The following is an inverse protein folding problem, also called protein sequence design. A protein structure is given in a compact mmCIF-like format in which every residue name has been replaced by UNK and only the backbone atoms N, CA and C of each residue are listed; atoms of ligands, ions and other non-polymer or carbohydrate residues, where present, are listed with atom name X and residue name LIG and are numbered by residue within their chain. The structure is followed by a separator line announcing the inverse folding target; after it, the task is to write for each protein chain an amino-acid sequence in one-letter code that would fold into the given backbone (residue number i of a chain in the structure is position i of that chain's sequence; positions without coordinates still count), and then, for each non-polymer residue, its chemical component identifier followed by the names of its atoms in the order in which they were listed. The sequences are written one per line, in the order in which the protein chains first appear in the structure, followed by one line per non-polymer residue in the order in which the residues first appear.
data_IF_155710820300
#
_entry.id   IF_155710820300
#
_cell.length_a   1.000
_cell.length_b   1.000
_cell.length_c   1.000
_cell.angle_alpha   90.00
_cell.angle_beta   90.00
_cell.angle_gamma   90.00
#
_symmetry.space_group_name_H-M   'P 1'
#
loop_
_entity.id
_entity.type
_entity.pdbx_description
1 polymer ?
#
# COMPACT_ATOMS: atom_id res chain seq x y z
N UNK A 1 14.78 -24.72 29.91
CA UNK A 1 14.86 -24.55 28.26
C UNK A 1 13.09 -24.57 27.07
N UNK A 2 12.51 -25.55 27.59
CA UNK A 2 11.00 -25.48 26.22
C UNK A 2 10.58 -24.15 26.46
N UNK A 3 10.19 -23.50 28.04
CA UNK A 3 9.67 -21.98 27.96
C UNK A 3 10.45 -20.65 27.11
N UNK A 4 11.67 -20.63 27.02
CA UNK A 4 12.54 -20.27 26.19
C UNK A 4 12.68 -20.07 25.04
N UNK A 5 12.68 -21.30 24.66
CA UNK A 5 12.11 -22.05 23.28
C UNK A 5 10.45 -21.67 22.79
N UNK A 6 9.99 -21.27 23.30
CA UNK A 6 9.09 -21.46 23.16
C UNK A 6 8.36 -19.70 22.86
N UNK A 7 8.83 -19.12 23.42
CA UNK A 7 9.25 -17.70 23.72
C UNK A 7 9.48 -17.19 22.55
N UNK A 8 10.71 -17.83 21.93
CA UNK A 8 11.90 -17.64 20.62
C UNK A 8 11.27 -17.96 19.37
N UNK A 9 10.48 -19.27 19.52
CA UNK A 9 9.36 -19.62 18.72
C UNK A 9 8.08 -18.67 18.11
N UNK A 10 7.44 -18.09 19.14
CA UNK A 10 6.20 -17.42 19.34
C UNK A 10 6.37 -16.05 18.46
N UNK A 11 7.68 -14.91 19.00
CA UNK A 11 8.47 -14.07 18.70
C UNK A 11 8.50 -14.34 17.07
N UNK A 12 9.47 -15.30 16.96
CA UNK A 12 9.58 -15.40 15.49
C UNK A 12 8.80 -15.25 14.31
N UNK A 13 7.09 -16.65 14.75
CA UNK A 13 6.12 -16.39 13.89
C UNK A 13 5.63 -15.26 14.12
N UNK A 14 5.77 -14.42 14.93
CA UNK A 14 4.61 -12.89 15.09
C UNK A 14 5.16 -12.02 14.41
N UNK A 15 6.93 -12.07 14.40
CA UNK A 15 7.51 -11.08 13.40
C UNK A 15 7.15 -11.58 11.77
N UNK A 16 7.49 -12.52 11.26
CA UNK A 16 7.19 -13.14 10.18
C UNK A 16 5.58 -12.63 9.65
N UNK A 17 4.50 -12.70 10.55
CA UNK A 17 3.30 -12.51 10.71
C UNK A 17 3.01 -10.84 10.13
N UNK A 18 4.13 -10.35 10.80
CA UNK A 18 4.35 -8.95 10.68
C UNK A 18 4.80 -8.29 9.10
N UNK A 19 6.04 -9.55 9.04
CA UNK A 19 6.53 -9.19 7.53
C UNK A 19 5.27 -9.50 6.68
N UNK A 20 4.35 -10.19 6.50
CA UNK A 20 3.56 -10.70 5.95
C UNK A 20 2.60 -9.71 5.55
N UNK A 21 2.30 -8.83 6.65
CA UNK A 21 1.31 -7.56 6.89
C UNK A 21 2.16 -6.35 6.44
N UNK A 22 2.93 -6.39 5.42
CA UNK A 22 3.72 -5.59 5.26
C UNK A 22 4.52 -4.63 6.19
N UNK A 23 4.55 -5.02 7.17
CA UNK A 23 5.04 -4.43 8.24
C UNK A 23 6.58 -3.48 7.89
N UNK A 24 7.08 -2.51 8.05
CA UNK A 24 8.84 -1.98 7.91
C UNK A 24 9.31 -3.27 8.67
N UNK A 25 10.45 -3.04 8.28
CA UNK A 25 11.72 -3.99 8.92
C UNK A 25 12.45 -3.37 10.05
N UNK A 26 12.31 -2.12 10.19
CA UNK A 26 12.66 -1.23 11.54
C UNK A 26 11.49 -1.46 12.36
N UNK A 27 10.65 -1.11 12.23
CA UNK A 27 9.33 -1.66 12.96
C UNK A 27 9.38 -2.78 13.15
N UNK A 28 9.21 -3.79 12.62
CA UNK A 28 9.50 -5.01 13.07
C UNK A 28 10.05 -5.29 14.57
N UNK A 29 11.43 -5.03 13.98
CA UNK A 29 12.81 -5.24 14.81
C UNK A 29 12.42 -4.55 16.27
N UNK A 30 11.52 -2.66 15.99
CA UNK A 30 11.24 -2.69 17.48
C UNK A 30 10.84 -3.10 18.38
N UNK A 31 9.56 -3.64 17.61
CA UNK A 31 8.94 -4.48 18.18
C UNK A 31 9.03 -5.32 18.91
N UNK A 32 9.40 -6.41 18.22
CA UNK A 32 10.49 -7.56 18.49
C UNK A 32 11.28 -7.36 20.03
N UNK A 33 11.98 -6.59 19.89
CA UNK A 33 13.02 -5.83 21.11
C UNK A 33 11.88 -5.75 22.21
N UNK A 34 10.70 -4.82 21.62
CA UNK A 34 10.33 -4.91 23.60
C UNK A 34 9.29 -5.55 23.82
N UNK A 35 8.89 -6.80 22.73
CA UNK A 35 7.99 -7.81 22.60
C UNK A 35 9.19 -9.05 23.49
N UNK A 36 10.48 -8.96 23.63
CA UNK A 36 11.47 -9.65 24.05
C UNK A 36 11.43 -9.28 25.55
N UNK A 37 12.00 -7.73 25.72
CA UNK A 37 12.26 -7.01 27.11
C UNK A 37 10.94 -7.75 27.96
N UNK A 38 9.55 -7.58 27.69
CA UNK A 38 8.47 -7.69 28.01
C UNK A 38 8.61 -9.36 28.98
N UNK A 39 9.00 -10.72 27.93
CA UNK A 39 9.37 -11.75 28.15
C UNK A 39 10.30 -11.79 28.87
N UNK A 40 11.06 -10.60 29.32
CA UNK A 40 12.48 -11.00 30.77
C UNK A 40 13.53 -11.52 29.43
N UNK A 41 13.78 -11.76 28.18
CA UNK A 41 14.40 -12.09 27.33
C UNK A 41 15.50 -11.79 26.42
N UNK A 42 16.93 -11.70 26.59
CA UNK A 42 17.40 -10.93 25.41
C UNK A 42 18.04 -11.64 24.38
N UNK A 43 16.96 -10.88 23.23
CA UNK A 43 17.32 -11.79 21.86
C UNK A 43 17.58 -10.44 20.81
N UNK A 44 18.88 -11.50 19.63
CA UNK A 44 18.71 -10.55 18.64
C UNK A 44 17.74 -10.59 17.63
N UNK A 45 17.69 -10.16 16.53
CA UNK A 45 16.69 -10.20 15.58
C UNK A 45 17.40 -10.16 13.76
N UNK A 46 17.28 -10.59 13.15
CA UNK A 46 17.71 -10.75 11.86
C UNK A 46 16.06 -10.61 11.26
N UNK A 47 15.48 -9.54 10.55
CA UNK A 47 14.54 -9.43 10.02
C UNK A 47 14.87 -8.91 8.47
N UNK A 48 14.51 -9.70 7.55
CA UNK A 48 14.47 -9.54 6.06
C UNK A 48 13.04 -9.27 5.39
N UNK A 49 12.94 -8.82 4.35
CA UNK A 49 10.96 -8.88 3.84
C UNK A 49 10.86 -10.43 3.69
N UNK A 50 11.63 -11.36 3.33
CA UNK A 50 11.07 -13.14 3.40
C UNK A 50 11.43 -14.15 4.66
N UNK A 51 11.58 -13.30 5.75
CA UNK A 51 12.73 -14.05 6.31
C UNK A 51 12.83 -13.49 7.95
N UNK A 52 12.09 -14.03 8.90
CA UNK A 52 12.73 -13.79 10.23
C UNK A 52 13.07 -14.50 11.32
N UNK A 53 14.12 -13.89 11.78
CA UNK A 53 15.05 -15.08 12.58
C UNK A 53 15.03 -14.49 14.04
N UNK A 54 15.04 -14.98 15.31
CA UNK A 54 15.25 -14.68 16.59
C UNK A 54 16.10 -15.57 16.53
N UNK A 55 16.58 -14.95 17.84
CA UNK A 55 18.25 -15.63 18.05
C UNK A 55 17.99 -15.31 19.76
N UNK A 56 18.59 -16.25 20.76
CA UNK A 56 18.30 -15.75 21.98
C UNK A 56 19.49 -16.47 22.44
N UNK A 57 20.05 -16.02 23.65
CA UNK A 57 21.01 -16.56 24.80
C UNK A 57 20.10 -17.43 25.69
N UNK A 58 20.69 -18.75 26.15
CA UNK A 58 20.29 -19.93 26.54
C UNK A 58 21.12 -19.86 27.75
N UNK A 59 20.67 -20.44 28.83
CA UNK A 59 21.65 -20.72 30.21
C UNK A 59 22.32 -21.24 29.90
N UNK A 60 22.75 -22.59 29.00
CA UNK A 60 24.04 -23.14 28.13
C UNK A 60 25.13 -22.65 27.04
N UNK A 61 25.82 -22.62 26.94
CA UNK A 61 26.88 -22.15 25.96
C UNK A 61 26.38 -21.70 24.27
N UNK A 62 25.03 -22.08 24.16
CA UNK A 62 24.26 -22.33 22.74
C UNK A 62 23.49 -21.00 22.80
N UNK A 63 23.62 -20.97 21.22
CA UNK A 63 21.95 -19.74 21.20
C UNK A 63 21.12 -20.34 20.34
N UNK A 64 19.72 -20.13 20.81
CA UNK A 64 18.57 -20.76 19.93
C UNK A 64 17.94 -19.70 18.91
N UNK A 65 18.32 -20.52 17.98
CA UNK A 65 17.66 -19.68 16.62
C UNK A 65 16.47 -20.31 16.06
N UNK A 66 15.39 -19.34 15.64
CA UNK A 66 14.25 -19.64 15.50
C UNK A 66 14.11 -18.88 13.83
N UNK A 67 14.15 -19.16 12.73
CA UNK A 67 13.92 -18.69 11.37
C UNK A 67 12.34 -19.33 11.00
N UNK A 68 11.88 -18.39 10.17
CA UNK A 68 10.30 -18.69 9.89
C UNK A 68 10.52 -17.36 8.05
N UNK A 69 9.83 -18.54 7.40
CA UNK A 69 9.40 -17.64 6.42
C UNK A 69 7.90 -16.92 6.00
N UNK A 70 8.57 -15.58 5.75
CA UNK A 70 7.50 -15.41 5.05
C UNK A 70 6.57 -15.83 3.79
N UNK A 71 5.88 -16.72 3.36
CA UNK A 71 5.46 -17.23 2.38
C UNK A 71 4.37 -17.25 1.58
N UNK A 72 3.58 -15.94 1.84
CA UNK A 72 2.36 -15.35 1.64
C UNK A 72 2.26 -14.02 2.77
N UNK A 73 1.07 -13.01 1.81
CA UNK A 73 0.78 -11.61 2.04
C UNK A 73 0.00 -12.20 3.21
N UNK A 74 -0.42 -11.37 4.11
CA UNK A 74 -1.13 -10.80 5.03
C UNK A 74 -2.34 -10.43 4.32
N UNK A 75 -4.02 -10.82 4.23
CA UNK A 75 -5.29 -10.35 4.54
C UNK A 75 -4.98 -9.29 5.15
N UNK A 76 -5.55 -7.85 4.21
CA UNK A 76 -5.74 -6.71 5.11
C UNK A 76 -6.60 -7.01 6.23
N UNK A 77 -7.53 -7.43 6.61
CA UNK A 77 -8.79 -7.68 7.64
C UNK A 77 -7.81 -8.37 8.40
N UNK A 78 -7.39 -9.44 8.35
CA UNK A 78 -6.23 -10.15 9.42
C UNK A 78 -5.22 -8.88 10.34
N UNK A 79 -4.94 -7.83 9.72
CA UNK A 79 -3.88 -7.06 10.03
C UNK A 79 -4.46 -6.24 11.58
N UNK A 80 -6.05 -6.21 11.53
CA UNK A 80 -6.51 -5.56 12.68
C UNK A 80 -6.60 -6.74 13.71
N UNK A 81 -6.76 -7.91 13.89
CA UNK A 81 -6.49 -8.72 15.31
C UNK A 81 -4.94 -9.28 15.17
N UNK A 82 -4.24 -8.91 14.47
CA UNK A 82 -2.57 -9.26 14.43
C UNK A 82 -2.16 -8.17 15.10
N UNK A 83 -2.50 -6.91 15.22
CA UNK A 83 -2.02 -5.78 15.58
C UNK A 83 -2.29 -5.41 17.15
N UNK A 84 -3.84 -6.04 17.47
CA UNK A 84 -4.04 -6.25 18.80
C UNK A 84 -3.20 -7.25 19.47
N UNK A 85 -2.98 -8.17 18.84
CA UNK A 85 -1.67 -9.46 19.32
C UNK A 85 -0.55 -8.71 19.48
N UNK A 86 0.07 -8.09 18.74
CA UNK A 86 1.75 -7.04 18.87
C UNK A 86 1.81 -6.31 20.14
N UNK A 87 0.00 -5.67 19.85
CA UNK A 87 0.01 -4.78 21.25
C UNK A 87 0.12 -5.31 22.34
N UNK A 88 -0.52 -6.21 22.54
CA UNK A 88 -1.02 -6.87 23.90
C UNK A 88 0.51 -7.64 24.18
N UNK A 89 1.24 -8.34 23.40
CA UNK A 89 2.58 -9.04 23.28
C UNK A 89 3.33 -7.90 24.02
N UNK A 90 3.36 -6.99 23.27
CA UNK A 90 4.25 -5.84 23.83
C UNK A 90 4.46 -5.54 25.00
N UNK A 91 3.21 -5.55 25.65
CA UNK A 91 2.87 -5.21 27.10
C UNK A 91 3.17 -6.39 28.21
N UNK A 92 3.40 -7.37 27.52
CA UNK A 92 3.64 -8.34 28.34
C UNK A 92 2.44 -9.43 29.00
N UNK A 93 1.32 -9.18 28.64
CA UNK A 93 -0.10 -9.24 28.68
C UNK A 93 -0.75 -10.51 27.85
N UNK A 94 -0.16 -11.42 27.33
CA UNK A 94 -0.25 -12.48 26.55
C UNK A 94 1.12 -13.72 26.69
N UNK A 95 0.58 -15.06 27.28
CA UNK A 95 0.76 -16.27 27.43
C UNK A 95 1.46 -16.50 26.24
N UNK A 96 3.10 -17.30 26.05
CA UNK A 96 3.44 -17.27 24.57
C UNK A 96 2.93 -18.43 23.96
N UNK A 97 2.33 -19.63 24.64
CA UNK A 97 0.99 -20.43 24.19
C UNK A 97 -0.12 -20.13 23.54
N UNK A 98 -0.82 -19.20 24.68
CA UNK A 98 -1.90 -18.51 24.03
C UNK A 98 -1.80 -17.82 22.77
N UNK A 99 -0.68 -17.07 22.87
CA UNK A 99 -0.02 -15.86 21.57
C UNK A 99 -0.09 -16.97 20.53
N UNK A 100 0.55 -18.08 20.10
CA UNK A 100 0.86 -18.72 19.62
C UNK A 100 -0.65 -19.50 18.92
N UNK A 101 -1.38 -20.14 19.54
CA UNK A 101 -2.64 -20.65 19.72
C UNK A 101 -3.72 -18.88 18.58
N UNK A 102 -3.37 -18.01 19.23
CA UNK A 102 -4.32 -16.90 18.72
C UNK A 102 -3.60 -16.39 17.44
N UNK A 103 -2.63 -16.87 17.52
CA UNK A 103 -1.75 -16.46 15.68
C UNK A 103 -2.31 -17.15 14.91
N UNK A 104 -2.34 -18.35 14.93
CA UNK A 104 -3.09 -19.93 14.30
C UNK A 104 -4.31 -19.34 14.18
N UNK A 105 -5.12 -18.95 15.14
CA UNK A 105 -6.37 -18.27 14.09
C UNK A 105 -6.52 -17.23 13.08
N UNK A 106 -5.67 -16.04 13.97
CA UNK A 106 -5.46 -15.04 12.75
C UNK A 106 -5.10 -15.58 11.23
N UNK A 107 -4.33 -16.94 11.31
CA UNK A 107 -3.79 -16.66 9.73
C UNK A 107 -4.62 -18.00 9.11
N UNK A 108 -5.38 -18.77 10.06
CA UNK A 108 -6.50 -19.30 8.87
C UNK A 108 -7.99 -19.04 9.43
N UNK A 109 -8.20 -17.68 10.17
CA UNK A 109 -9.69 -16.98 9.90
C UNK A 109 -9.87 -17.20 8.10
N UNK A 110 -11.26 -17.17 8.15
CA UNK A 110 -12.16 -17.54 6.50
C UNK A 110 -12.11 -16.21 6.10
N UNK A 111 -11.92 -15.40 4.63
CA UNK A 111 -12.57 -14.39 4.23
C UNK A 111 -13.74 -13.73 5.00
N UNK A 112 -13.97 -12.77 5.28
CA UNK A 112 -15.17 -11.72 5.59
C UNK A 112 -15.95 -12.04 4.81
N UNK A 113 -15.67 -11.81 3.79
CA UNK A 113 -16.93 -11.12 2.31
C UNK A 113 -16.91 -12.46 1.16
N UNK A 114 -18.10 -12.50 0.66
CA UNK A 114 -17.99 -13.39 -0.36
C UNK A 114 -17.19 -12.98 -1.39
N UNK A 115 -16.63 -14.69 -2.17
CA UNK A 115 -15.37 -14.11 -3.34
C UNK A 115 -16.02 -12.65 -4.41
N UNK A 116 -17.45 -12.32 -4.15
CA UNK A 116 -17.86 -11.81 -5.69
C UNK A 116 -17.85 -10.27 -5.20
N UNK A 117 -18.01 -9.76 -4.01
CA UNK A 117 -17.90 -8.88 -3.31
C UNK A 117 -16.51 -7.73 -3.47
N UNK A 118 -15.21 -8.50 -3.10
CA UNK A 118 -14.07 -7.93 -3.79
C UNK A 118 -14.05 -7.57 -5.29
N UNK A 119 -14.57 -8.04 -6.21
CA UNK A 119 -14.68 -7.64 -7.41
C UNK A 119 -15.47 -6.50 -7.71
N UNK A 120 -16.80 -6.61 -6.94
CA UNK A 120 -17.62 -5.25 -6.77
C UNK A 120 -16.69 -4.03 -6.03
N UNK A 121 -16.27 -4.20 -5.25
CA UNK A 121 -15.38 -3.23 -4.24
C UNK A 121 -14.36 -2.89 -5.07
N UNK A 122 -13.16 -3.63 -5.99
CA UNK A 122 -12.33 -3.19 -6.51
C UNK A 122 -13.14 -2.21 -7.59
N UNK A 123 -14.00 -2.37 -8.60
CA UNK A 123 -15.00 -1.31 -9.32
C UNK A 123 -15.17 -0.16 -8.95
N UNK A 124 -15.44 -0.28 -7.30
CA UNK A 124 -16.56 1.10 -6.78
C UNK A 124 -14.60 1.89 -6.55
N UNK A 125 -13.98 0.79 -5.82
CA UNK A 125 -12.73 1.69 -5.54
C UNK A 125 -12.06 2.65 -6.53
N UNK A 126 -11.91 2.33 -7.69
CA UNK A 126 -11.68 2.23 -8.86
C UNK A 126 -12.59 3.50 -9.51
N UNK A 127 -13.68 3.74 -9.62
CA UNK A 127 -14.59 4.99 -9.06
C UNK A 127 -14.48 6.00 -8.64
N UNK A 128 -14.11 5.46 -7.17
CA UNK A 128 -13.81 6.61 -6.12
C UNK A 128 -12.61 7.13 -6.87
N UNK A 129 -11.45 6.55 -6.92
CA UNK A 129 -10.49 6.88 -7.25
C UNK A 129 -9.94 7.94 -8.99
N UNK A 130 -11.06 7.36 -9.91
CA UNK A 130 -11.12 8.10 -10.60
C UNK A 130 -11.95 9.86 -10.77
N UNK A 131 -12.93 9.78 -9.74
CA UNK A 131 -13.35 10.66 -8.85
C UNK A 131 -12.34 11.65 -8.13
N UNK A 132 -11.18 11.39 -7.76
CA UNK A 132 -10.32 12.17 -7.59
C UNK A 132 -9.22 12.59 -8.54
N UNK A 133 -8.77 11.87 -9.64
CA UNK A 133 -7.55 11.88 -10.41
C UNK A 133 -7.87 12.94 -11.43
N UNK A 134 -9.24 12.64 -11.95
CA UNK A 134 -9.75 12.91 -13.29
C UNK A 134 -11.16 13.11 -13.84
N UNK A 135 -12.18 13.58 -13.40
CA UNK A 135 -13.33 13.16 -12.68
C UNK A 135 -13.99 14.29 -14.05
N UNK A 136 -14.45 12.93 -14.72
CA UNK A 136 -15.09 13.06 -16.39
C UNK A 136 -16.17 11.75 -16.01
N UNK A 137 -17.88 12.08 -16.97
CA UNK A 137 -18.47 10.66 -16.33
C UNK A 137 -17.63 9.51 -17.42
N UNK A 138 -16.96 10.06 -18.60
CA UNK A 138 -16.50 8.91 -19.10
C UNK A 138 -15.53 8.07 -18.78
N UNK A 139 -14.16 9.22 -17.72
CA UNK A 139 -13.48 8.32 -17.30
C UNK A 139 -13.93 7.62 -15.82
N UNK A 140 -15.15 8.28 -15.23
CA UNK A 140 -16.03 7.63 -13.94
C UNK A 140 -16.48 5.98 -14.61
N UNK A 141 -17.04 6.11 -15.71
CA UNK A 141 -17.41 4.96 -16.45
C UNK A 141 -16.86 3.41 -16.92
N UNK A 142 -15.31 4.36 -17.73
CA UNK A 142 -14.64 2.99 -17.93
C UNK A 142 -14.05 2.66 -16.66
N UNK A 143 -13.08 3.38 -15.90
CA UNK A 143 -12.51 3.41 -14.46
C UNK A 143 -13.49 2.26 -13.79
N UNK A 144 -14.96 2.68 -13.80
CA UNK A 144 -15.68 1.50 -13.06
C UNK A 144 -15.46 -0.15 -13.28
N UNK A 145 -16.09 0.19 -14.64
CA UNK A 145 -16.06 -1.12 -15.43
C UNK A 145 -14.63 -2.26 -15.91
N UNK A 146 -14.22 -1.09 -15.82
CA UNK A 146 -12.31 -1.83 -15.93
C UNK A 146 -11.81 -2.34 -14.87
N UNK A 147 -12.16 -1.35 -13.98
CA UNK A 147 -12.31 -1.75 -12.32
C UNK A 147 -12.44 -3.24 -11.79
N UNK A 148 -13.85 -3.38 -12.05
CA UNK A 148 -14.52 -4.94 -12.28
C UNK A 148 -14.12 -5.90 -13.11
N UNK A 149 -13.35 -5.68 -14.25
CA UNK A 149 -12.30 -6.50 -14.51
C UNK A 149 -11.05 -7.21 -14.64
N UNK A 150 -10.68 -5.62 -13.95
CA UNK A 150 -9.27 -6.17 -13.12
C UNK A 150 -9.76 -6.93 -11.88
N UNK A 151 -10.46 -6.55 -11.17
CA UNK A 151 -10.93 -7.09 -9.95
C UNK A 151 -11.47 -8.82 -10.47
N UNK A 152 -12.50 -8.99 -11.48
CA UNK A 152 -12.38 -10.31 -11.89
C UNK A 152 -10.85 -10.85 -12.21
N UNK A 153 -10.01 -9.97 -13.12
CA UNK A 153 -8.82 -10.86 -13.12
C UNK A 153 -7.68 -11.33 -11.76
N UNK A 154 -7.96 -10.67 -10.95
CA UNK A 154 -7.37 -10.87 -9.43
C UNK A 154 -8.26 -11.80 -9.17
N UNK A 155 -9.48 -12.17 -9.09
CA UNK A 155 -10.25 -13.17 -8.22
C UNK A 155 -9.64 -14.27 -9.42
N UNK A 156 -9.57 -14.51 -10.22
CA UNK A 156 -9.44 -15.97 -11.22
C UNK A 156 -7.94 -15.93 -10.49
N UNK A 157 -6.85 -15.16 -11.05
CA UNK A 157 -5.56 -15.56 -10.65
C UNK A 157 -5.17 -16.04 -9.64
N UNK A 158 -5.92 -15.67 -8.09
CA UNK A 158 -6.02 -16.19 -7.13
C UNK A 158 -6.11 -18.21 -7.21
N UNK A 159 -6.41 -18.59 -7.99
CA UNK A 159 -6.55 -20.23 -8.34
C UNK A 159 -5.35 -20.44 -8.87
N UNK A 160 -4.55 -19.17 -9.96
CA UNK A 160 -3.52 -19.98 -10.71
C UNK A 160 -2.48 -19.52 -10.41
N UNK A 161 -1.66 -20.07 -9.75
CA UNK A 161 -0.06 -19.39 -9.33
C UNK A 161 0.64 -18.78 -10.16
N UNK A 162 0.61 -19.20 -11.55
CA UNK A 162 1.13 -19.08 -12.87
C UNK A 162 0.40 -17.61 -13.42
N UNK A 163 -0.40 -17.64 -13.02
CA UNK A 163 -1.39 -16.10 -13.55
C UNK A 163 -0.69 -14.98 -13.05
N UNK A 164 -0.28 -15.33 -11.30
CA UNK A 164 -0.72 -14.01 -10.74
C UNK A 164 0.98 -13.22 -11.01
N UNK A 165 1.96 -13.69 -11.69
CA UNK A 165 3.14 -12.97 -12.06
C UNK A 165 2.94 -12.41 -13.14
N UNK A 166 2.46 -12.79 -13.91
CA UNK A 166 1.77 -11.79 -15.53
C UNK A 166 0.62 -10.91 -14.88
N UNK A 167 0.01 -10.71 -14.16
CA UNK A 167 -1.10 -10.45 -14.17
C UNK A 167 -1.18 -8.75 -13.90
N UNK A 168 -0.08 -7.99 -13.62
CA UNK A 168 0.31 -6.56 -13.83
C UNK A 168 0.48 -6.42 -15.08
N UNK A 169 1.16 -6.87 -15.74
CA UNK A 169 0.98 -6.27 -17.61
C UNK A 169 -0.40 -7.07 -18.07
N UNK A 170 -1.00 -7.74 -17.98
CA UNK A 170 -1.81 -8.86 -18.60
C UNK A 170 -3.18 -7.79 -18.44
N UNK A 171 -3.42 -7.19 -17.46
CA UNK A 171 -4.35 -6.15 -16.73
C UNK A 171 -4.19 -4.44 -17.74
N UNK A 172 -2.87 -4.75 -17.69
CA UNK A 172 -2.38 -3.07 -18.09
C UNK A 172 -2.58 -2.82 -19.77
N UNK A 173 -2.25 -4.48 -20.16
CA UNK A 173 -2.55 -4.62 -21.78
C UNK A 173 -4.28 -4.32 -22.20
N UNK A 174 -4.91 -5.30 -20.86
CA UNK A 174 -6.62 -5.28 -21.56
C UNK A 174 -7.05 -3.82 -21.00
N UNK A 175 -6.81 -2.83 -19.72
CA UNK A 175 -7.20 -1.81 -19.70
C UNK A 175 -6.87 -0.76 -20.51
N UNK A 176 -5.29 -1.05 -21.05
CA UNK A 176 -5.30 -0.01 -22.57
C UNK A 176 -5.79 0.14 -23.82
N UNK A 177 -5.70 -1.30 -24.02
CA UNK A 177 -6.36 -1.57 -24.94
C UNK A 177 -7.93 -1.43 -25.00
N UNK A 178 -8.71 -1.64 -24.26
CA UNK A 178 -10.16 -1.35 -23.81
C UNK A 178 -10.09 -0.02 -23.95
N UNK A 179 -9.20 0.75 -23.49
CA UNK A 179 -9.58 2.41 -23.51
C UNK A 179 -9.36 3.10 -24.75
N UNK A 180 -8.38 2.21 -25.27
CA UNK A 180 -8.15 2.72 -26.77
C UNK A 180 -8.86 2.66 -27.64
N UNK A 181 -9.43 1.61 -28.02
CA UNK A 181 -10.41 0.94 -28.69
C UNK A 181 -11.92 1.73 -28.20
N UNK A 182 -11.94 1.78 -27.31
CA UNK A 182 -13.51 2.87 -26.82
C UNK A 182 -13.42 4.59 -27.29
N UNK A 183 -12.03 5.03 -27.23
CA UNK A 183 -11.65 5.98 -27.87
C UNK A 183 -11.62 6.34 -29.37
N UNK A 184 -11.37 5.10 -30.05
CA UNK A 184 -11.21 5.72 -31.44
C UNK A 184 -12.64 5.12 -31.72
N UNK A 185 -13.28 4.37 -31.52
CA UNK A 185 -15.09 4.43 -31.60
C UNK A 185 -16.02 5.31 -31.23
N UNK A 186 -15.28 6.64 -30.06
CA UNK A 186 -16.54 7.57 -30.13
C UNK A 186 -15.84 8.80 -30.80
N UNK A 187 -13.99 8.18 -30.92
CA UNK A 187 -13.99 9.30 -32.15
C UNK A 187 -13.04 10.94 -31.29
N UNK A 188 -12.81 10.44 -29.71
CA UNK A 188 -11.79 11.04 -29.19
C UNK A 188 -10.40 10.72 -29.94
N UNK A 189 -10.08 11.85 -29.49
CA UNK A 189 -8.48 12.63 -29.71
C UNK A 189 -6.94 11.76 -29.13
N UNK A 190 -7.88 11.92 -27.60
CA UNK A 190 -6.74 11.30 -26.78
C UNK A 190 -7.28 10.60 -25.97
N UNK A 191 -6.61 9.11 -25.48
CA UNK A 191 -6.50 8.46 -23.96
C UNK A 191 -5.67 9.07 -22.94
N UNK A 192 -6.85 9.39 -22.25
CA UNK A 192 -5.59 10.13 -20.98
C UNK A 192 -4.69 8.96 -20.35
N UNK A 193 -3.61 9.00 -20.20
CA UNK A 193 -2.92 8.33 -19.43
C UNK A 193 -3.40 8.04 -17.84
N UNK A 194 -3.47 9.03 -16.99
CA UNK A 194 -4.82 9.68 -16.34
C UNK A 194 -5.95 8.47 -15.78
N UNK A 195 -6.58 8.10 -17.08
CA UNK A 195 -7.54 7.08 -17.00
C UNK A 195 -7.37 6.01 -16.74
N UNK A 196 -6.06 5.78 -17.15
CA UNK A 196 -5.61 4.31 -16.83
C UNK A 196 -5.36 3.72 -15.40
N UNK A 197 -5.27 4.89 -14.90
CA UNK A 197 -4.62 4.49 -13.14
C UNK A 197 -5.55 4.26 -12.55
N UNK A 198 -6.60 4.72 -12.16
CA UNK A 198 -7.61 3.78 -11.02
C UNK A 198 -8.14 2.20 -11.70
N UNK A 199 -8.26 1.80 -12.62
CA UNK A 199 -8.14 0.33 -12.68
C UNK A 199 -6.71 -0.28 -12.70
N UNK A 200 -6.10 0.00 -12.78
CA UNK A 200 -4.60 -0.27 -12.43
C UNK A 200 -3.69 -0.22 -10.87
N UNK A 201 -4.80 0.38 -10.35
CA UNK A 201 -4.38 1.33 -8.89
C UNK A 201 -3.50 0.03 -7.77
N UNK A 202 -3.99 -1.46 -7.78
CA UNK A 202 -3.61 -2.25 -6.98
C UNK A 202 -2.19 -2.76 -7.64
N UNK A 203 -2.09 -2.48 -8.63
CA UNK A 203 -0.60 -3.05 -9.27
C UNK A 203 0.81 -2.05 -8.71
N UNK A 204 -0.20 -0.46 -8.55
CA UNK A 204 0.60 0.56 -8.27
C UNK A 204 1.56 0.30 -7.31
N UNK A 205 3.07 0.24 -7.41
CA UNK A 205 4.12 0.08 -6.26
C UNK A 205 4.59 1.25 -5.41
N UNK A 206 3.41 1.66 -5.26
CA UNK A 206 3.88 3.20 -4.39
C UNK A 206 3.99 2.67 -3.12
N UNK A 207 3.59 2.19 -2.48
CA UNK A 207 3.57 1.67 -1.11
C UNK A 207 4.81 0.91 -0.55
N UNK A 208 5.19 -0.31 -1.59
CA UNK A 208 6.30 -0.67 -2.10
C UNK A 208 7.43 -0.19 -1.67
N UNK A 209 7.75 0.95 -2.93
CA UNK A 209 8.45 2.00 -3.03
C UNK A 209 8.92 3.42 -2.00
N UNK A 210 7.78 3.43 -1.32
CA UNK A 210 7.71 4.62 0.24
C UNK A 210 8.48 3.79 1.21
N UNK A 211 7.85 2.40 1.45
CA UNK A 211 8.37 1.67 1.97
C UNK A 211 10.05 1.32 2.00
N UNK A 212 10.16 0.89 0.94
CA UNK A 212 11.75 0.67 0.28
C UNK A 212 12.91 2.05 0.86
N UNK A 213 12.01 3.20 0.62
CA UNK A 213 13.16 4.83 1.16
C UNK A 213 13.50 4.85 2.24
N UNK A 214 11.96 4.24 3.90
CA UNK A 214 12.00 4.50 4.80
C UNK A 214 13.26 3.12 5.21
N UNK A 215 13.53 2.38 4.82
CA UNK A 215 13.95 1.16 5.09
C UNK A 215 15.69 1.34 4.74
N UNK A 216 15.66 1.80 3.45
CA UNK A 216 17.03 2.49 3.41
C UNK A 216 17.74 3.71 3.80
N UNK A 217 16.66 5.00 4.06
CA UNK A 217 17.03 6.32 5.39
C UNK A 217 17.31 5.14 6.48
N UNK A 218 16.51 4.64 6.77
CA UNK A 218 16.86 3.65 7.91
C UNK A 218 18.10 2.70 8.23
N UNK A 219 19.05 2.76 7.01
CA UNK A 219 20.16 1.64 6.53
C UNK A 219 19.74 0.36 6.72
N UNK A 220 18.50 0.03 6.30
CA UNK A 220 17.81 -1.20 6.10
C UNK A 220 18.27 -1.43 4.63
N UNK A 221 19.26 -1.56 4.05
CA UNK A 221 19.36 -1.35 2.88
C UNK A 221 19.17 -2.29 2.28
N UNK A 222 19.11 -3.76 2.49
CA UNK A 222 18.94 -5.16 1.81
C UNK A 222 17.29 -5.24 1.45
N UNK A 223 16.81 -4.79 2.78
CA UNK A 223 14.80 -4.97 2.87
C UNK A 223 14.68 -3.75 1.67
N UNK A 224 15.19 -2.26 1.60
CA UNK A 224 15.06 -1.38 1.09
C UNK A 224 14.90 -1.44 -0.57
N UNK A 225 16.20 -2.10 -0.82
CA UNK A 225 16.73 -2.13 -2.26
C UNK A 225 16.09 -3.22 -3.03
N UNK A 226 15.24 -4.51 -2.18
CA UNK A 226 14.46 -5.56 -2.24
C UNK A 226 13.58 -4.87 -2.95
N UNK A 227 12.62 -4.15 -1.93
CA UNK A 227 11.01 -3.80 -2.24
C UNK A 227 11.41 -2.77 -3.36
N UNK A 228 12.41 -2.08 -3.20
CA UNK A 228 12.59 -0.83 -4.29
C UNK A 228 12.55 -1.90 -5.56
N UNK A 229 13.28 -2.69 -5.93
CA UNK A 229 13.76 -3.43 -7.11
C UNK A 229 11.76 -4.12 -7.23
N UNK A 230 11.42 -4.47 -6.89
CA UNK A 230 9.91 -5.31 -6.78
C UNK A 230 9.24 -4.14 -7.47
N UNK A 231 9.09 -3.41 -6.85
CA UNK A 231 8.32 -1.57 -7.27
C UNK A 231 8.85 -2.02 -9.25
N UNK A 232 10.25 -1.17 -9.35
CA UNK A 232 10.60 -1.35 -10.40
C UNK A 232 10.03 -1.97 -11.53
N UNK A 233 10.01 -3.44 -10.94
CA UNK A 233 9.86 -4.92 -11.87
C UNK A 233 7.93 -4.52 -12.45
N UNK A 234 7.30 -4.16 -11.21
CA UNK A 234 5.78 -4.02 -11.20
C UNK A 234 5.48 -2.90 -12.31
N UNK A 235 6.59 -2.18 -12.32
CA UNK A 235 5.95 -0.65 -13.17
C UNK A 235 6.52 -0.89 -14.47
N UNK A 236 7.37 -1.58 -14.63
CA UNK A 236 8.07 -1.79 -15.94
C UNK A 236 7.16 -2.81 -16.75
N UNK A 237 6.39 -4.03 -15.74
CA UNK A 237 5.83 -4.29 -16.26
C UNK A 237 3.89 -3.78 -16.94
N UNK A 238 4.11 -3.26 -15.68
CA UNK A 238 2.67 -2.08 -16.37
C UNK A 238 2.82 -1.20 -17.75
N UNK A 239 4.04 -0.75 -17.94
CA UNK A 239 4.40 0.07 -19.10
C UNK A 239 4.66 -1.38 -20.30
N UNK A 240 5.14 -2.21 -20.02
CA UNK A 240 4.70 -3.14 -21.48
C UNK A 240 3.57 -3.45 -21.73
N UNK A 241 2.70 -3.36 -21.02
CA UNK A 241 1.28 -4.21 -20.96
C UNK A 241 0.77 -2.93 -21.81
N UNK A 242 1.05 -1.40 -21.61
CA UNK A 242 0.43 -0.58 -21.71
C UNK A 242 0.87 0.05 -23.36
N UNK A 243 2.50 -0.27 -23.49
CA UNK A 243 3.06 -0.25 -24.79
C UNK A 243 2.71 -1.38 -26.05
N UNK A 244 2.52 -2.47 -25.45
CA UNK A 244 1.93 -3.40 -26.39
C UNK A 244 0.49 -3.31 -27.10
N UNK A 245 -0.33 -3.16 -25.86
CA UNK A 245 -1.70 -2.52 -26.17
C UNK A 245 -1.37 -0.93 -27.44
N UNK A 246 -1.24 -0.33 -27.25
CA UNK A 246 -1.11 0.50 -28.04
C UNK A 246 -0.03 0.49 -29.59
N UNK A 247 0.79 -0.21 -29.49
CA UNK A 247 1.72 -0.79 -31.15
C UNK A 247 0.46 -1.78 -31.68
N UNK A 248 -0.36 -2.63 -31.07
CA UNK A 248 -0.97 -3.63 -31.53
C UNK A 248 -2.43 -2.65 -32.36
N UNK A 249 -2.81 -1.72 -31.85
CA UNK A 249 -3.81 -0.92 -32.15
C UNK A 249 -4.00 0.09 -33.17
N UNK A 250 -2.31 0.54 -33.34
CA UNK A 250 -1.62 1.39 -34.40
C UNK A 250 -2.37 3.16 -34.00
N UNK A 251 -2.23 2.88 -32.19
CA UNK A 251 -2.43 4.61 -32.50
C UNK A 251 -1.01 5.30 -32.52
N UNK A 252 -0.87 6.37 -32.90
CA UNK A 252 0.09 7.13 -33.00
C UNK A 252 0.56 7.58 -31.83
N UNK A 253 1.61 7.58 -31.17
CA UNK A 253 2.34 7.53 -29.54
C UNK A 253 1.67 9.08 -28.89
N UNK A 254 1.41 9.91 -29.84
CA UNK A 254 1.51 11.66 -29.94
C UNK A 254 -0.29 11.77 -28.70
N UNK A 255 -1.12 10.77 -29.40
CA UNK A 255 -2.12 11.26 -28.60
C UNK A 255 -2.67 10.82 -26.93
N UNK A 256 -1.14 10.39 -26.65
CA UNK A 256 -1.25 10.47 -25.15
C UNK A 256 -1.50 11.75 -24.27
N UNK A 257 -2.48 12.37 -23.69
CA UNK A 257 -2.26 13.32 -23.00
C UNK A 257 -2.06 13.40 -21.45
N UNK A 258 -1.41 14.12 -20.56
CA UNK A 258 -1.64 14.18 -19.59
C UNK A 258 -1.92 15.14 -18.70
N UNK A 259 -2.67 16.20 -19.80
CA UNK A 259 -3.64 16.86 -19.23
C UNK A 259 -5.01 17.07 -17.95
N UNK A 260 -4.72 17.21 -17.11
CA UNK A 260 -6.19 16.89 -16.39
C UNK A 260 -7.31 17.58 -16.58
N UNK A 261 -8.34 16.76 -16.63
CA UNK A 261 -9.55 17.45 -17.51
C UNK A 261 -10.92 17.21 -16.47
N UNK A 262 -11.38 18.55 -15.81
CA UNK A 262 -12.73 18.23 -14.98
C UNK A 262 -13.62 18.71 -15.24
N UNK A 263 -14.72 18.07 -16.06
CA UNK A 263 -15.54 17.98 -16.03
C UNK A 263 -16.97 18.00 -15.23
N UNK A 264 -16.85 17.45 -14.00
CA UNK A 264 -17.96 16.84 -13.24
C UNK A 264 -17.72 18.62 -11.96
N UNK A 265 -17.29 19.10 -11.83
CA UNK A 265 -16.76 20.22 -10.94
C UNK A 265 -15.67 20.37 -9.61
N UNK A 266 -16.00 21.02 -8.99
CA UNK A 266 -15.02 21.11 -7.62
C UNK A 266 -15.47 19.98 -6.27
N UNK A 267 -16.96 19.29 -6.77
CA UNK A 267 -17.47 18.69 -5.27
C UNK A 267 -16.80 17.19 -6.10
N UNK A 268 -16.70 17.11 -7.06
CA UNK A 268 -16.26 15.58 -7.40
C UNK A 268 -15.24 14.69 -6.90
N UNK A 269 -14.09 15.07 -6.68
CA UNK A 269 -12.78 14.57 -6.27
C UNK A 269 -13.16 14.24 -4.57
N UNK A 270 -14.10 15.68 -3.82
CA UNK A 270 -14.44 14.99 -2.46
C UNK A 270 -15.44 13.99 -2.54
N UNK A 271 -16.59 13.50 -3.12
CA UNK A 271 -17.45 12.59 -3.50
C UNK A 271 -16.21 11.42 -3.59
N UNK A 272 -15.52 11.65 -4.70
CA UNK A 272 -14.72 10.29 -4.84
C UNK A 272 -13.84 9.94 -3.85
N UNK A 273 -13.48 11.10 -2.56
CA UNK A 273 -13.03 9.97 -1.47
C UNK A 273 -14.01 9.39 -0.73
N UNK A 274 -15.35 9.45 -0.96
CA UNK A 274 -16.14 8.77 0.12
C UNK A 274 -16.13 7.38 -0.90
N UNK A 275 -16.45 7.64 -1.86
CA UNK A 275 -16.52 6.05 -2.78
C UNK A 275 -15.20 5.68 -2.65
N UNK A 276 -14.38 5.93 -2.66
CA UNK A 276 -12.71 5.22 -3.08
C UNK A 276 -13.08 4.62 -1.41
N UNK A 277 -13.33 5.31 0.18
CA UNK A 277 -13.24 4.64 1.51
C UNK A 277 -14.69 3.54 1.39
N UNK A 278 -15.39 3.30 0.50
CA UNK A 278 -16.80 2.14 0.69
C UNK A 278 -15.80 1.62 -0.46
N UNK A 279 -15.36 1.73 -1.29
CA UNK A 279 -14.39 0.53 -2.84
C UNK A 279 -13.73 -0.21 -1.99
N UNK A 280 -12.40 0.32 -0.66
CA UNK A 280 -11.83 -0.36 0.13
C UNK A 280 -12.34 -0.90 1.38
N UNK A 281 -13.57 -0.39 1.57
CA UNK A 281 -14.47 -1.56 2.34
C UNK A 281 -14.79 -2.75 2.10
N UNK A 282 -15.32 -2.48 1.04
CA UNK A 282 -15.56 -3.99 -0.37
C UNK A 282 -14.88 -4.97 -0.52
N UNK A 283 -13.80 -3.57 -1.31
CA UNK A 283 -12.53 -5.15 -1.65
C UNK A 283 -11.57 -5.40 -0.54
N UNK A 284 -11.14 -4.51 0.66
CA UNK A 284 -10.53 -5.85 1.34
C UNK A 284 -10.88 -6.30 2.44
N UNK A 285 -12.82 -6.37 2.91
CA UNK A 285 -13.38 -6.26 4.09
C UNK A 285 -12.95 -6.20 5.61
N UNK A 286 -12.41 -4.92 5.52
CA UNK A 286 -12.10 -5.16 6.86
C UNK A 286 -13.37 -4.48 8.18
N UNK A 287 -13.48 -4.49 9.27
CA UNK A 287 -14.39 -4.61 10.39
C UNK A 287 -15.20 -3.24 10.23
N UNK A 288 -16.39 -3.23 10.20
CA UNK A 288 -17.43 -2.23 9.65
C UNK A 288 -16.68 -1.09 10.66
N UNK A 289 -16.55 -1.11 11.82
CA UNK A 289 -15.98 -0.19 12.78
C UNK A 289 -14.60 1.00 12.23
N UNK A 290 -14.27 0.30 11.25
CA UNK A 290 -13.13 1.12 10.44
C UNK A 290 -13.09 2.05 9.75
N UNK A 291 -14.60 2.09 8.73
CA UNK A 291 -15.21 3.04 8.21
C UNK A 291 -15.15 4.63 8.40
N UNK A 292 -15.03 4.92 9.63
CA UNK A 292 -15.62 6.39 10.33
C UNK A 292 -13.59 6.81 10.12
N UNK A 293 -12.95 5.71 10.66
CA UNK A 293 -11.28 6.21 10.44
C UNK A 293 -11.02 6.18 9.26
N UNK A 294 -11.64 5.79 8.69
CA UNK A 294 -10.90 5.22 7.13
C UNK A 294 -11.40 6.82 6.35
N UNK A 295 -12.84 7.06 6.63
CA UNK A 295 -13.02 8.14 5.99
C UNK A 295 -11.96 9.22 6.65
N UNK A 296 -12.30 9.70 8.17
CA UNK A 296 -11.06 11.09 8.59
C UNK A 296 -9.78 10.98 8.18
N UNK A 297 -9.08 9.28 7.95
CA UNK A 297 -8.03 9.62 7.52
C UNK A 297 -7.80 10.15 5.95
N UNK A 298 -8.68 9.63 5.03
CA UNK A 298 -8.71 9.94 3.89
C UNK A 298 -8.95 11.58 3.83
N UNK A 299 -10.02 12.38 4.19
CA UNK A 299 -10.31 13.40 3.87
C UNK A 299 -9.18 14.03 4.50
N UNK A 300 -8.29 13.80 5.50
CA UNK A 300 -7.36 14.65 6.35
C UNK A 300 -6.15 14.58 5.78
N UNK A 301 -5.24 13.69 4.77
CA UNK A 301 -4.62 13.56 4.02
C UNK A 301 -5.01 14.05 2.45
N UNK A 302 -5.77 14.00 1.77
CA UNK A 302 -6.24 14.82 0.56
C UNK A 302 -6.83 15.83 0.60
N UNK A 303 -7.31 16.22 1.80
CA UNK A 303 -7.05 17.78 1.99
C UNK A 303 -6.00 18.54 2.02
N UNK A 304 -5.09 17.88 2.78
CA UNK A 304 -4.10 18.56 3.16
C UNK A 304 -2.72 18.62 1.58
N UNK A 305 -3.17 17.32 1.12
CA UNK A 305 -2.50 17.43 -0.39
C UNK A 305 -2.89 18.92 -0.96
N UNK A 306 -4.43 18.80 -1.36
CA UNK A 306 -5.17 19.98 -2.28
C UNK A 306 -4.76 21.13 -1.38
N UNK A 307 -4.16 21.47 -0.09
CA UNK A 307 -3.66 22.80 0.25
C UNK A 307 -2.70 22.47 -0.06
N UNK A 308 -2.04 21.93 -0.40
CA UNK A 308 -0.24 21.60 -0.34
C UNK A 308 -0.11 22.12 -2.06
N UNK A 309 -0.83 21.33 -2.94
CA UNK A 309 -0.54 21.61 -4.26
C UNK A 309 -1.19 23.14 -4.29
N UNK A 310 -2.21 24.04 -3.61
CA UNK A 310 -2.29 25.37 -3.94
C UNK A 310 -0.63 26.23 -3.59
N UNK A 311 -0.36 25.81 -2.23
CA UNK A 311 1.16 26.66 -2.11
C UNK A 311 2.80 26.27 -2.44
N UNK A 312 2.84 25.17 -2.62
CA UNK A 312 4.03 24.18 -3.30
C UNK A 312 4.18 23.41 -4.45
N UNK A 313 3.23 24.12 -5.12
CA UNK A 313 2.87 23.13 -6.46
C UNK A 313 2.59 21.83 -6.62
N UNK A 314 2.50 21.17 -7.41
CA UNK A 314 2.04 19.72 -7.60
C UNK A 314 2.97 18.17 -7.31
N UNK A 315 4.32 18.95 -7.27
CA UNK A 315 5.07 17.54 -6.97
C UNK A 315 5.75 17.67 -5.76
N UNK A 316 5.21 19.18 -4.96
CA UNK A 316 5.54 18.89 -3.53
C UNK A 316 4.22 19.03 -2.04
N UNK A 317 3.45 18.81 -3.09
CA UNK A 317 1.77 18.68 -2.79
C UNK A 317 1.69 17.26 -1.67
N UNK A 318 2.43 16.19 -2.31
CA UNK A 318 2.82 14.84 -1.75
C UNK A 318 3.42 14.82 -0.63
N UNK A 319 4.20 16.03 0.13
CA UNK A 319 4.78 16.21 1.85
C UNK A 319 3.71 16.48 2.31
N UNK A 320 3.04 17.22 1.82
CA UNK A 320 1.84 17.92 2.80
C UNK A 320 1.00 16.57 3.13
N UNK A 321 0.00 15.89 2.18
CA UNK A 321 -0.55 14.80 2.03
C UNK A 321 0.05 13.51 3.50
N UNK A 322 1.49 13.49 2.75
CA UNK A 322 2.30 12.38 3.91
C UNK A 322 2.41 12.47 5.50
N UNK A 323 2.75 14.27 5.61
CA UNK A 323 2.80 14.53 6.94
C UNK A 323 1.65 14.32 7.71
N UNK A 324 0.27 15.00 7.20
CA UNK A 324 -0.86 15.41 7.97
C UNK A 324 -1.42 13.73 7.91
N UNK A 325 -1.25 12.33 6.83
CA UNK A 325 -1.58 11.63 7.24
C UNK A 325 -1.05 10.88 8.23
N UNK A 326 0.60 10.68 8.48
CA UNK A 326 0.87 10.01 9.73
C UNK A 326 0.85 10.97 11.13
N UNK A 327 0.60 12.46 11.15
CA UNK A 327 0.08 12.65 12.29
C UNK A 327 -1.26 12.49 12.71
N UNK A 328 -1.77 12.53 11.58
CA UNK A 328 -3.29 11.93 11.88
C UNK A 328 -3.35 10.39 12.46
N UNK A 329 -2.84 9.93 11.86
CA UNK A 329 -2.90 8.16 12.05
C UNK A 329 -1.95 8.01 13.45
N UNK A 330 -1.17 8.37 13.42
CA UNK A 330 -0.55 8.55 15.10
C UNK A 330 -1.44 9.09 16.25
N UNK A 331 -2.47 10.29 15.87
CA UNK A 331 -3.19 11.00 16.55
C UNK A 331 -4.22 10.57 16.63
N UNK A 332 -4.71 9.65 16.48
CA UNK A 332 -6.22 8.53 16.06
C UNK A 332 -6.02 7.79 16.54
N UNK A 333 -4.80 6.55 16.72
CA UNK A 333 -4.51 5.70 17.43
C UNK A 333 -4.39 5.76 18.82
N UNK A 334 -4.53 7.03 19.26
CA UNK A 334 -4.95 7.33 20.75
C UNK A 334 -5.66 7.18 21.30
N UNK A 335 -6.77 6.66 20.50
CA UNK A 335 -8.22 6.94 20.95
C UNK A 335 -8.60 5.35 20.88
N UNK A 336 -9.43 5.11 22.49
CA UNK A 336 -10.56 3.92 22.47
C UNK A 336 -11.10 3.41 21.60
N UNK A 337 -10.78 1.93 21.06
CA UNK A 337 -11.09 1.63 19.84
C UNK A 337 -10.52 1.86 18.51
N UNK A 338 -9.01 2.97 18.82
CA UNK A 338 -8.72 2.94 17.07
C UNK A 338 -8.31 1.95 16.41
N UNK A 339 -8.25 1.35 15.43
CA UNK A 339 -7.06 0.70 14.63
C UNK A 339 -5.26 0.67 14.67
N UNK A 340 -4.83 0.50 14.43
CA UNK A 340 -3.09 0.26 14.24
C UNK A 340 -3.16 1.36 13.53
N UNK A 341 -1.77 1.76 13.88
CA UNK A 341 -1.41 2.98 13.10
C UNK A 341 -0.89 2.58 11.09
N UNK A 342 -0.58 1.19 11.23
CA UNK A 342 -0.12 0.43 9.96
C UNK A 342 -1.28 0.53 9.19
N UNK A 343 -2.57 0.03 9.64
CA UNK A 343 -3.59 -0.33 8.98
C UNK A 343 -4.53 1.34 8.50
N UNK A 344 -3.99 2.12 9.60
CA UNK A 344 -4.72 3.53 9.08
C UNK A 344 -3.90 4.30 8.15
N UNK A 345 -2.66 3.74 7.86
CA UNK A 345 -1.32 5.00 6.88
C UNK A 345 -1.76 4.14 5.40
N UNK A 346 -1.57 3.46 5.29
CA UNK A 346 -1.73 2.29 3.86
C UNK A 346 -2.87 2.63 3.08
N UNK A 347 -4.47 2.79 3.37
CA UNK A 347 -5.58 3.53 2.83
C UNK A 347 -5.23 5.04 2.60
N UNK A 348 -5.10 5.70 3.27
CA UNK A 348 -4.33 7.16 3.30
C UNK A 348 -3.83 6.91 2.36
N UNK A 349 -2.45 6.55 2.29
CA UNK A 349 -1.50 6.58 1.50
C UNK A 349 -1.53 6.07 -0.30
N UNK A 350 -2.04 5.00 -0.43
CA UNK A 350 -3.08 4.62 -1.29
C UNK A 350 -3.88 5.68 -2.30
N UNK A 351 -4.81 6.88 -1.60
CA UNK A 351 -5.72 7.12 -1.87
C UNK A 351 -4.45 8.89 -2.58
N UNK A 352 -3.38 9.26 -1.94
CA UNK A 352 -2.69 10.03 -2.41
C UNK A 352 -2.12 9.29 -3.50
N UNK A 353 -1.66 8.56 -4.08
CA UNK A 353 -1.70 8.13 -5.47
C UNK A 353 -0.23 8.42 -5.91
N UNK A 354 0.65 8.52 -4.92
CA UNK A 354 2.19 8.65 -5.46
C UNK A 354 2.54 7.36 -6.31
N UNK A 355 2.64 6.62 -7.18
CA UNK A 355 2.49 5.68 -7.48
C UNK A 355 2.16 5.28 -8.83
N UNK A 356 1.49 6.46 -9.21
CA UNK A 356 0.67 7.16 -10.78
C UNK A 356 1.53 7.73 -10.84
N UNK A 357 2.29 9.34 -10.57
CA UNK A 357 3.29 9.65 -11.17
C UNK A 357 3.95 8.39 -11.89
N UNK A 358 4.75 7.83 -11.34
CA UNK A 358 5.55 6.72 -11.55
C UNK A 358 5.13 6.04 -12.62
N UNK A 359 4.16 5.32 -13.02
CA UNK A 359 3.61 4.73 -13.90
C UNK A 359 3.46 5.59 -15.34
N UNK A 360 3.02 6.74 -14.97
CA UNK A 360 3.07 8.03 -16.04
C UNK A 360 4.30 8.35 -16.67
N UNK A 361 5.41 8.25 -15.68
CA UNK A 361 7.19 8.33 -16.19
C UNK A 361 7.79 7.60 -16.63
N UNK A 362 7.22 6.16 -16.67
CA UNK A 362 7.67 4.96 -16.90
C UNK A 362 7.19 4.94 -18.69
N UNK A 363 5.44 5.18 -18.92
CA UNK A 363 5.26 4.69 -19.87
C UNK A 363 5.41 5.82 -20.74
N UNK A 364 5.53 7.14 -20.13
CA UNK A 364 6.64 8.18 -21.45
C UNK A 364 7.83 8.17 -21.59
N UNK A 365 8.51 7.22 -20.58
CA UNK A 365 9.96 6.96 -20.92
C UNK A 365 9.83 6.03 -22.27
N UNK A 366 9.05 4.82 -22.54
CA UNK A 366 9.26 3.79 -22.87
C UNK A 366 8.43 3.97 -24.49
N UNK A 367 7.44 5.64 -24.65
CA UNK A 367 6.90 6.00 -25.91
C UNK A 367 7.86 7.06 -26.28
N UNK A 368 8.97 7.88 -25.97
CA UNK A 368 9.74 8.89 -26.79
C UNK A 368 9.39 10.23 -26.66
N UNK A 369 10.28 10.78 -25.69
CA UNK A 369 10.85 12.13 -26.36
C UNK A 369 11.35 12.52 -24.19
N UNK A 370 11.40 11.81 -23.41
CA UNK A 370 10.99 12.14 -21.88
C UNK A 370 12.66 11.90 -21.30
N UNK A 371 13.73 12.62 -21.15
CA UNK A 371 14.83 12.91 -20.86
C UNK A 371 14.84 13.28 -19.00
N UNK A 372 13.55 13.34 -18.14
CA UNK A 372 13.14 14.06 -17.47
C UNK A 372 11.96 13.49 -16.61
N UNK A 373 11.49 12.19 -17.28
CA UNK A 373 10.26 11.51 -17.26
C UNK A 373 10.51 11.09 -15.42
N UNK A 374 11.80 10.07 -15.13
CA UNK A 374 12.22 9.27 -14.25
C UNK A 374 12.36 10.21 -13.37
N UNK A 375 13.35 11.43 -13.25
CA UNK A 375 13.85 12.14 -12.50
C UNK A 375 12.61 12.71 -11.41
N UNK A 376 11.05 13.11 -12.15
CA UNK A 376 10.31 13.83 -11.85
C UNK A 376 9.20 12.44 -11.37
N UNK A 377 9.30 11.44 -11.75
CA UNK A 377 8.74 10.46 -10.68
C UNK A 377 9.66 10.04 -9.39
N UNK A 378 10.73 10.08 -9.26
CA UNK A 378 11.84 10.27 -8.18
C UNK A 378 11.49 10.88 -7.28
N UNK A 379 11.22 12.26 -7.97
CA UNK A 379 11.10 13.31 -6.89
C UNK A 379 10.04 13.11 -6.40
N UNK A 380 8.99 13.30 -6.63
CA UNK A 380 7.31 13.26 -6.26
C UNK A 380 7.40 11.97 -5.04
N UNK A 381 8.33 10.38 -5.41
CA UNK A 381 7.92 9.22 -4.41
C UNK A 381 8.99 10.40 -3.14
N UNK A 382 9.79 10.75 -3.34
CA UNK A 382 11.06 10.60 -2.19
C UNK A 382 10.28 12.19 -1.39
N UNK A 383 9.40 13.07 -2.34
CA UNK A 383 8.17 13.78 -1.66
C UNK A 383 7.62 13.58 -0.59
N UNK A 384 6.71 12.43 -1.40
CA UNK A 384 5.92 11.87 -0.15
C UNK A 384 6.29 11.07 0.88
N UNK A 385 7.55 10.64 0.67
CA UNK A 385 8.50 9.85 1.75
C UNK A 385 8.62 10.88 3.29
N UNK A 386 9.75 11.30 2.35
CA UNK A 386 9.98 12.89 3.47
C UNK A 386 8.98 13.26 4.49
N UNK A 387 7.49 13.63 3.84
CA UNK A 387 6.65 14.06 4.26
C UNK A 387 6.13 13.17 5.37
N UNK A 388 5.89 12.07 4.95
CA UNK A 388 5.66 10.72 6.05
C UNK A 388 6.74 10.51 7.24
N UNK A 389 8.13 11.23 6.72
CA UNK A 389 9.46 11.11 8.09
C UNK A 389 9.01 12.58 8.88
N UNK A 390 8.97 13.52 7.99
CA UNK A 390 8.78 15.01 8.80
C UNK A 390 7.33 14.62 9.66
N UNK A 391 6.64 14.22 9.46
CA UNK A 391 5.80 13.65 10.10
C UNK A 391 5.73 13.27 11.63
N UNK A 392 6.72 11.51 11.15
CA UNK A 392 6.81 11.20 12.27
C UNK A 392 7.95 11.86 13.46
N UNK A 393 8.98 12.95 12.69
CA UNK A 393 10.22 13.49 13.46
C UNK A 393 8.96 14.47 14.40
N UNK A 394 8.34 15.21 13.76
CA UNK A 394 7.35 16.30 14.65
C UNK A 394 6.57 16.00 15.64
N UNK A 395 5.88 14.98 15.32
CA UNK A 395 5.46 13.99 16.33
C UNK A 395 5.96 13.70 17.38
N UNK A 396 7.32 12.99 17.76
CA UNK A 396 8.23 12.46 18.42
C UNK A 396 9.15 14.01 19.44
N UNK A 397 9.05 15.15 18.14
CA UNK A 397 10.04 16.17 19.09
C UNK A 397 8.53 16.67 20.30
N UNK A 398 7.21 17.22 19.38
CA UNK A 398 6.29 17.67 20.18
C UNK A 398 6.03 16.16 21.31
N UNK A 399 6.30 14.84 21.29
CA UNK A 399 6.22 14.44 22.98
C UNK A 399 7.45 14.56 24.01
N UNK A 400 7.96 14.93 23.45
CA UNK A 400 9.45 15.84 24.07
C UNK A 400 8.82 16.72 24.98
N UNK A 401 8.67 17.68 24.74
CA UNK A 401 8.32 19.14 25.21
C UNK A 401 6.78 19.11 26.23
N UNK A 402 5.96 17.84 26.27
CA UNK A 402 4.72 17.61 26.98
C UNK A 402 5.43 16.56 27.96
N UNK A 403 6.47 16.16 28.19
CA UNK A 403 7.37 15.65 29.37
C UNK A 403 8.07 16.58 29.92
#
# INVERSE_FOLDING_TARGET
MDDIAQQIRFLARLGAAMGAANYPVTLIRQMLTRASAAYGISTDHVVLPNTVQVFAATDGAGTAVQSVQVNADLRFDQTFPLARLVSSTMRGAVDPVDGEARLDRILDAPPPVPPWLPVLGYGIWSAGLALVLEPSPLNLLGATVLGLLVGLLAAVARRFTALTQLLPALSAFLVAGVSIGVAEHLGLDHVGLRALIPPLAMFLPGAAITLAVVELTSRDTISGASRLIAGFVALAQLAFGIVIAAELLGLEESHLSGEPVNKLGAWAPWLGVAVYAVGVMLFFGPPLSFLPWLLLIAYCAYGAQFVGDQFLGGYASGVCGGLVLTICALALTRRPGAPPAVSLILPGFWLLVPGSIGLIGVAELFGADGDSALGVTFISMISVVLGLQAGFVVWQLSRRRLR
#
